data_IF_147844144691
#
_entry.id   IF_147844144691
#
_cell.length_a   1.000
_cell.length_b   1.000
_cell.length_c   1.000
_cell.angle_alpha   90.00
_cell.angle_beta   90.00
_cell.angle_gamma   90.00
#
_symmetry.space_group_name_H-M   'P 1'
#
loop_
_entity.id
_entity.type
_entity.pdbx_description
1 polymer ?
#
# COMPACT_ATOMS: atom_id res chain seq x y z
N UNK A 1 9.79 14.33 -16.62
CA UNK A 1 8.81 13.93 -15.37
C UNK A 1 8.13 13.29 -16.61
N UNK A 2 8.03 11.55 -16.35
CA UNK A 2 7.55 10.88 -16.76
C UNK A 2 6.12 10.91 -16.26
N UNK A 3 4.70 11.72 -17.18
CA UNK A 3 3.09 11.87 -16.86
C UNK A 3 3.05 9.91 -17.25
N UNK A 4 2.36 9.51 -15.96
CA UNK A 4 1.67 7.86 -15.97
C UNK A 4 0.17 8.59 -16.47
N UNK A 5 -0.48 7.65 -17.14
CA UNK A 5 -2.04 7.79 -17.19
C UNK A 5 -2.85 6.63 -16.67
N UNK A 6 -3.02 7.83 -15.46
CA UNK A 6 -3.62 6.90 -13.80
C UNK A 6 -4.57 5.83 -14.16
N UNK A 7 -5.16 5.91 -15.33
CA UNK A 7 -5.94 4.09 -15.95
C UNK A 7 -5.38 3.45 -16.20
N UNK A 8 -4.13 2.68 -16.12
CA UNK A 8 -3.33 1.59 -16.62
C UNK A 8 -3.15 0.97 -15.82
N UNK A 9 -3.52 1.48 -14.22
CA UNK A 9 -3.01 0.54 -12.75
C UNK A 9 -3.89 -0.24 -12.68
N UNK A 10 -3.69 -2.04 -12.86
CA UNK A 10 -4.93 -2.50 -12.86
C UNK A 10 -4.00 -4.30 -12.83
N UNK A 11 -4.05 -4.72 -11.74
CA UNK A 11 -2.88 -5.99 -11.13
C UNK A 11 -4.32 -7.02 -10.99
N UNK A 12 -3.99 -8.18 -11.87
CA UNK A 12 -5.06 -8.97 -11.47
C UNK A 12 -4.29 -10.52 -11.08
N UNK A 13 -4.77 -11.46 -10.16
CA UNK A 13 -4.32 -12.34 -9.77
C UNK A 13 -5.17 -12.86 -9.65
N UNK A 14 -4.99 -14.40 -9.06
CA UNK A 14 -6.17 -15.23 -9.07
C UNK A 14 -7.08 -15.14 -8.43
N UNK A 15 -7.06 -14.52 -7.27
CA UNK A 15 -8.56 -13.95 -6.48
C UNK A 15 -8.68 -12.64 -6.38
N UNK A 16 -7.73 -11.52 -6.89
CA UNK A 16 -8.27 -10.44 -6.53
C UNK A 16 -7.82 -9.41 -8.10
N UNK A 17 -8.42 -8.09 -7.65
CA UNK A 17 -7.97 -7.27 -8.65
C UNK A 17 -7.17 -5.91 -8.01
N UNK A 18 -6.43 -5.70 -8.16
CA UNK A 18 -5.29 -4.37 -7.56
C UNK A 18 -5.71 -2.81 -8.42
N UNK A 19 -6.35 -2.02 -8.25
CA UNK A 19 -6.28 -1.21 -9.19
C UNK A 19 -6.73 -0.10 -8.27
N UNK A 20 -6.02 1.29 -9.22
CA UNK A 20 -6.18 2.75 -8.65
C UNK A 20 -7.69 2.82 -8.62
N UNK A 21 -8.01 3.37 -7.43
CA UNK A 21 -9.55 3.61 -7.60
C UNK A 21 -9.83 5.24 -8.13
N UNK A 22 -11.18 4.93 -8.47
CA UNK A 22 -11.78 6.04 -9.55
C UNK A 22 -12.66 7.16 -8.89
N UNK A 23 -13.36 8.06 -8.42
CA UNK A 23 -13.92 8.65 -7.47
C UNK A 23 -15.34 8.13 -7.18
N UNK A 24 -15.98 7.55 -7.89
CA UNK A 24 -17.03 6.69 -7.57
C UNK A 24 -17.13 5.65 -6.82
N UNK A 25 -15.78 5.45 -6.24
CA UNK A 25 -15.33 4.04 -5.31
C UNK A 25 -15.28 5.15 -3.61
N UNK A 26 -15.41 6.46 -3.67
CA UNK A 26 -15.37 7.26 -2.63
C UNK A 26 -16.60 6.61 -1.36
N UNK A 27 -17.77 6.26 -2.16
CA UNK A 27 -18.61 5.23 -0.59
C UNK A 27 -17.98 4.23 -0.26
N UNK A 28 -17.09 3.57 -1.22
CA UNK A 28 -17.13 1.74 -1.04
C UNK A 28 -15.74 2.31 0.23
N UNK A 29 -15.00 3.22 -0.12
CA UNK A 29 -13.82 3.05 1.04
C UNK A 29 -14.07 3.96 2.19
N UNK A 30 -15.42 4.91 2.46
CA UNK A 30 -15.88 5.28 3.22
C UNK A 30 -16.74 3.94 4.14
N UNK A 31 -17.10 3.11 3.76
CA UNK A 31 -17.48 1.90 4.13
C UNK A 31 -16.61 1.38 4.74
N UNK A 32 -15.36 0.40 3.88
CA UNK A 32 -14.51 0.06 4.39
C UNK A 32 -14.04 0.06 5.49
N UNK A 33 -13.61 1.68 5.78
CA UNK A 33 -12.97 2.41 6.77
C UNK A 33 -13.66 2.18 8.42
N UNK A 34 -15.60 2.59 8.01
CA UNK A 34 -16.64 2.49 9.14
C UNK A 34 -16.59 0.90 9.60
N UNK A 35 -16.50 0.13 8.74
CA UNK A 35 -16.69 -1.44 8.95
C UNK A 35 -15.70 -1.71 9.26
N UNK A 36 -14.32 -1.62 9.55
CA UNK A 36 -12.96 -1.52 9.85
C UNK A 36 -12.35 -1.21 11.01
N UNK A 37 -13.20 -0.23 11.57
CA UNK A 37 -12.51 0.84 12.27
C UNK A 37 -11.74 0.52 13.41
N UNK A 38 -12.51 -0.41 14.37
CA UNK A 38 -11.81 -1.00 15.69
C UNK A 38 -11.00 -2.25 15.11
N UNK A 39 -10.92 -2.71 14.21
CA UNK A 39 -9.62 -3.87 13.72
C UNK A 39 -8.56 -2.81 13.03
N UNK A 40 -8.64 -2.02 12.42
CA UNK A 40 -7.35 -1.31 12.29
C UNK A 40 -7.02 0.22 12.64
N UNK A 41 -7.56 0.53 13.69
CA UNK A 41 -7.29 1.50 14.80
C UNK A 41 -5.76 1.09 15.26
N UNK A 42 -5.57 -0.01 15.95
CA UNK A 42 -4.70 0.01 16.86
C UNK A 42 -3.22 0.41 16.10
N UNK A 43 -3.24 0.34 14.31
CA UNK A 43 -2.20 -0.07 13.35
C UNK A 43 -2.16 1.11 12.62
N UNK A 44 -3.28 2.10 12.69
CA UNK A 44 -3.00 3.29 11.64
C UNK A 44 -2.98 4.61 12.17
N UNK A 45 -2.23 5.38 11.41
CA UNK A 45 -2.37 7.07 12.37
C UNK A 45 -3.63 7.59 13.01
N UNK A 46 -4.32 8.44 13.69
CA UNK A 46 -5.40 9.13 14.27
C UNK A 46 -6.12 9.19 12.98
N UNK A 47 -7.03 9.59 12.66
CA UNK A 47 -7.75 9.80 11.48
C UNK A 47 -7.70 11.61 11.64
N UNK A 48 -7.87 12.06 10.14
CA UNK A 48 -8.51 13.44 9.87
C UNK A 48 -9.10 14.10 10.09
N UNK A 49 -10.00 15.01 10.59
CA UNK A 49 -11.14 15.67 10.74
C UNK A 49 -12.03 15.10 9.17
N UNK A 50 -12.90 14.89 9.40
CA UNK A 50 -14.01 14.29 8.33
C UNK A 50 -14.00 13.39 7.59
N UNK A 51 -12.34 11.84 7.61
CA UNK A 51 -12.14 10.95 7.31
C UNK A 51 -13.17 10.28 7.28
N UNK A 52 -14.35 10.32 7.99
CA UNK A 52 -15.74 9.54 7.77
C UNK A 52 -16.59 10.29 7.29
N UNK A 53 -16.46 10.89 5.96
CA UNK A 53 -16.98 11.51 4.92
C UNK A 53 -16.60 11.18 3.34
N UNK A 54 -18.20 11.06 2.94
CA UNK A 54 -17.84 10.63 1.05
C UNK A 54 -16.72 12.42 0.72
N UNK A 55 -17.10 12.93 1.19
CA UNK A 55 -16.71 14.21 0.52
C UNK A 55 -14.76 14.31 0.58
N UNK A 56 -14.21 13.38 1.90
CA UNK A 56 -13.21 13.59 1.96
C UNK A 56 -12.53 12.12 0.71
N UNK A 57 -13.38 11.51 1.24
CA UNK A 57 -12.53 10.23 0.40
C UNK A 57 -12.81 10.53 -1.20
N UNK A 58 -13.74 11.55 -1.72
CA UNK A 58 -13.31 11.90 -2.86
C UNK A 58 -12.65 12.77 -3.43
N UNK A 59 -12.51 13.42 -2.48
CA UNK A 59 -10.99 14.57 -2.50
C UNK A 59 -9.44 13.36 -2.47
N UNK A 60 -9.48 12.44 -1.64
CA UNK A 60 -8.90 11.69 -1.08
C UNK A 60 -7.98 10.75 -2.89
N UNK A 61 -9.11 10.38 -3.55
CA UNK A 61 -9.07 9.59 -4.32
C UNK A 61 -8.57 10.39 -5.80
N UNK A 62 -8.60 11.64 -5.35
CA UNK A 62 -8.25 12.65 -6.60
C UNK A 62 -6.89 12.81 -6.62
N UNK A 63 -6.61 13.24 -5.37
CA UNK A 63 -5.22 13.81 -5.06
C UNK A 63 -4.18 12.18 -5.45
N UNK A 64 -4.77 10.68 -4.71
CA UNK A 64 -4.65 9.65 -4.99
C UNK A 64 -3.61 9.55 -6.52
N UNK A 65 -4.69 9.85 -7.76
CA UNK A 65 -4.59 9.65 -9.13
C UNK A 65 -3.51 10.78 -9.54
N UNK A 66 -3.66 11.96 -8.87
CA UNK A 66 -2.91 12.97 -8.98
C UNK A 66 -1.37 12.13 -8.26
N UNK A 67 -1.05 12.08 -7.63
CA UNK A 67 0.23 11.49 -6.85
C UNK A 67 0.80 10.50 -7.12
N UNK A 68 0.19 9.53 -8.08
CA UNK A 68 0.16 8.47 -9.30
C UNK A 68 1.04 9.42 -10.90
N UNK A 69 0.41 9.74 -11.01
CA UNK A 69 0.57 10.80 -11.91
C UNK A 69 1.69 11.49 -12.25
N UNK A 70 2.05 12.23 -11.16
CA UNK A 70 3.81 12.80 -10.85
C UNK A 70 4.40 11.95 -10.13
N UNK A 71 4.36 10.61 -10.35
CA UNK A 71 5.64 9.86 -9.64
C UNK A 71 5.84 9.80 -8.05
N UNK A 72 5.03 10.13 -7.15
CA UNK A 72 5.03 10.82 -5.95
C UNK A 72 4.36 9.29 -5.30
N UNK A 73 3.68 8.69 -5.13
CA UNK A 73 3.02 7.09 -4.84
C UNK A 73 2.08 6.50 -5.73
N UNK A 74 1.79 5.49 -5.22
CA UNK A 74 0.69 4.60 -6.06
C UNK A 74 0.16 3.65 -4.56
N UNK A 75 -1.59 4.21 -5.04
CA UNK A 75 -2.11 3.31 -3.85
C UNK A 75 -3.30 2.56 -4.36
N UNK A 76 -3.22 1.54 -4.43
CA UNK A 76 -4.06 0.57 -4.95
C UNK A 76 -4.87 -0.14 -3.74
N UNK A 77 -6.42 0.31 -4.54
CA UNK A 77 -7.43 -0.88 -3.76
C UNK A 77 -7.52 -2.14 -4.33
N UNK A 78 -7.72 -2.99 -3.33
CA UNK A 78 -8.13 -4.61 -3.43
C UNK A 78 -9.74 -5.03 -3.63
N UNK A 79 -9.76 -5.51 -4.89
CA UNK A 79 -11.37 -6.01 -4.54
C UNK A 79 -11.28 -8.03 -5.06
N UNK A 80 -12.15 -8.14 -5.03
CA UNK A 80 -12.31 -9.66 -5.60
C UNK A 80 -12.74 -9.90 -6.66
N UNK A 81 -11.96 -10.78 -7.38
CA UNK A 81 -11.87 -10.76 -9.17
C UNK A 81 -13.27 -11.23 -9.63
N UNK A 82 -13.78 -11.61 -9.34
CA UNK A 82 -14.86 -12.54 -9.92
C UNK A 82 -16.24 -11.89 -9.58
N UNK A 83 -15.96 -10.40 -8.39
CA UNK A 83 -17.72 -10.15 -8.33
C UNK A 83 -17.69 -8.25 -8.84
N UNK A 84 -18.31 -8.22 -9.84
CA UNK A 84 -18.27 -6.82 -9.98
C UNK A 84 -18.88 -5.48 -9.28
N UNK A 85 -19.61 -6.39 -8.46
CA UNK A 85 -19.91 -4.91 -6.87
C UNK A 85 -19.13 -5.58 -6.17
N UNK A 86 -18.04 -6.24 -6.16
CA UNK A 86 -17.12 -6.21 -4.85
C UNK A 86 -17.24 -5.37 -4.08
N UNK A 87 -17.12 -5.24 -2.62
CA UNK A 87 -16.50 -4.00 -1.82
C UNK A 87 -15.07 -4.20 -1.95
N UNK A 88 -14.57 -2.86 -1.01
CA UNK A 88 -13.19 -2.95 -0.75
C UNK A 88 -12.84 -3.77 0.10
N UNK A 89 -11.77 -4.95 -0.28
CA UNK A 89 -11.56 -5.95 0.60
C UNK A 89 -10.43 -5.22 1.31
N UNK A 90 -9.35 -4.50 0.66
CA UNK A 90 -8.26 -3.62 1.47
C UNK A 90 -7.51 -3.10 0.38
N UNK A 91 -6.32 -2.28 0.64
CA UNK A 91 -5.53 -1.41 0.35
C UNK A 91 -3.99 -2.04 -0.18
N UNK A 92 -3.17 -1.44 -0.53
CA UNK A 92 -1.52 -1.68 -0.88
C UNK A 92 -1.29 -0.14 -1.14
N UNK A 93 -0.49 0.53 -0.19
CA UNK A 93 0.01 1.88 -0.42
C UNK A 93 1.87 1.99 -0.50
N UNK A 94 2.02 1.95 -1.92
CA UNK A 94 3.32 2.30 -2.53
C UNK A 94 3.97 3.82 -2.49
N UNK A 95 4.16 4.22 -1.18
CA UNK A 95 4.13 5.56 -0.85
C UNK A 95 5.38 6.07 -1.35
N UNK A 96 6.36 7.47 -0.93
CA UNK A 96 7.07 8.15 -1.25
C UNK A 96 8.40 7.66 -1.80
N UNK A 97 7.74 7.81 -3.33
CA UNK A 97 8.79 7.46 -4.31
C UNK A 97 10.04 8.24 -4.13
N UNK A 98 10.79 7.43 -4.12
CA UNK A 98 12.46 8.40 -3.86
C UNK A 98 13.68 7.74 -5.24
N UNK A 99 13.69 8.67 -6.37
CA UNK A 99 14.18 8.17 -7.64
C UNK A 99 15.69 8.35 -7.36
N UNK A 100 16.63 8.54 -8.35
CA UNK A 100 17.80 8.71 -8.23
C UNK A 100 18.64 7.22 -7.72
N UNK A 101 19.73 7.36 -6.77
CA UNK A 101 20.61 6.59 -6.35
C UNK A 101 19.61 5.49 -5.53
N UNK A 102 18.91 6.08 -4.56
CA UNK A 102 18.16 5.13 -3.94
C UNK A 102 16.91 4.49 -4.43
N UNK A 103 16.22 4.83 -5.84
CA UNK A 103 15.10 3.92 -6.10
C UNK A 103 14.16 3.16 -5.45
N UNK A 104 13.56 3.64 -4.28
CA UNK A 104 12.88 3.32 -3.29
C UNK A 104 11.63 3.65 -3.19
N UNK A 105 10.76 3.00 -2.33
CA UNK A 105 9.29 3.34 -2.22
C UNK A 105 9.42 2.46 -0.40
N UNK A 106 8.33 2.90 0.55
CA UNK A 106 7.76 2.47 1.49
C UNK A 106 6.07 1.95 1.08
N UNK A 107 5.90 0.82 1.48
CA UNK A 107 4.41 -0.13 1.64
C UNK A 107 4.29 -0.01 2.72
N UNK A 108 3.01 0.13 2.62
CA UNK A 108 1.72 -0.20 3.85
C UNK A 108 0.50 -0.41 3.21
N UNK A 109 0.23 -1.40 3.86
CA UNK A 109 -1.57 -2.07 3.86
C UNK A 109 -2.45 -2.32 4.51
N UNK A 110 -3.72 -2.40 4.47
CA UNK A 110 -4.75 -3.25 5.16
C UNK A 110 -5.75 -4.06 4.59
N UNK A 111 -6.16 -5.02 5.14
CA UNK A 111 -7.07 -5.98 4.97
C UNK A 111 -8.54 -5.70 5.72
N UNK A 112 -9.47 -6.60 5.45
CA UNK A 112 -10.87 -6.52 6.52
C UNK A 112 -10.77 -7.44 6.55
N UNK A 113 -11.58 -7.36 7.92
CA UNK A 113 -11.11 -8.52 9.22
C UNK A 113 -11.47 -9.72 8.79
N UNK A 114 -12.96 -9.74 7.78
CA UNK A 114 -13.82 -11.07 7.22
C UNK A 114 -12.64 -12.14 6.29
N UNK A 115 -11.34 -10.71 5.50
CA UNK A 115 -10.37 -11.69 4.45
C UNK A 115 -9.32 -12.14 5.34
N UNK A 116 -9.09 -12.25 6.57
CA UNK A 116 -7.56 -11.95 6.94
C UNK A 116 -7.42 -13.55 7.33
N UNK A 117 -6.35 -13.90 7.42
CA UNK A 117 -5.51 -15.54 7.34
C UNK A 117 -5.83 -16.30 6.21
N UNK A 118 -6.63 -15.71 5.10
CA UNK A 118 -6.89 -16.43 3.93
C UNK A 118 -5.83 -16.52 2.24
N UNK A 119 -4.79 -15.72 2.91
CA UNK A 119 -3.31 -15.53 2.34
C UNK A 119 -3.42 -14.45 1.07
N UNK A 120 -4.74 -13.89 1.38
CA UNK A 120 -5.11 -12.58 0.05
C UNK A 120 -3.81 -11.24 0.25
N UNK A 121 -3.40 -10.99 1.68
CA UNK A 121 -2.61 -9.83 1.26
C UNK A 121 -1.35 -10.45 1.17
N UNK A 122 -0.79 -11.56 1.11
CA UNK A 122 0.17 -12.26 0.30
C UNK A 122 0.41 -11.98 -0.64
N UNK A 123 -1.20 -12.44 -1.36
CA UNK A 123 -1.13 -12.92 -2.90
C UNK A 123 -1.20 -11.55 -3.38
N UNK A 124 -1.85 -10.41 -2.84
CA UNK A 124 -1.79 -8.78 -3.16
C UNK A 124 -0.35 -7.78 -3.33
N UNK A 125 0.33 -8.40 -2.40
CA UNK A 125 1.48 -7.61 -2.02
C UNK A 125 2.75 -8.23 -3.00
N UNK A 126 2.38 -9.83 -2.96
CA UNK A 126 3.28 -10.28 -4.05
C UNK A 126 2.92 -9.72 -5.35
N UNK A 127 1.97 -9.49 -5.72
CA UNK A 127 1.67 -8.66 -7.46
C UNK A 127 2.40 -7.10 -7.25
N UNK A 128 1.82 -6.69 -6.16
CA UNK A 128 2.13 -5.18 -6.61
C UNK A 128 3.18 -4.84 -6.38
N UNK A 129 3.99 -5.46 -5.21
CA UNK A 129 6.08 -5.88 -5.48
C UNK A 129 6.35 -6.34 -6.51
N UNK A 130 6.04 -6.81 -7.37
CA UNK A 130 6.35 -7.91 -8.87
C UNK A 130 5.86 -6.53 -9.71
N UNK A 131 4.88 -5.41 -9.90
CA UNK A 131 4.92 -3.85 -10.39
C UNK A 131 5.50 -3.16 -9.77
N UNK A 132 6.13 -3.22 -9.11
CA UNK A 132 6.71 -1.62 -8.38
C UNK A 132 8.89 -2.19 -8.80
N UNK A 133 9.03 -3.02 -8.85
CA UNK A 133 10.01 -3.41 -9.60
C UNK A 133 10.30 -3.70 -11.16
N UNK A 134 8.89 -4.44 -11.29
CA UNK A 134 9.22 -4.17 -13.17
C UNK A 134 8.40 -3.10 -14.08
N UNK A 135 7.41 -2.61 -13.45
CA UNK A 135 7.16 -1.29 -14.15
C UNK A 135 7.39 -0.38 -13.64
N UNK A 136 7.27 0.04 -12.26
CA UNK A 136 7.82 1.21 -11.57
C UNK A 136 9.33 1.46 -11.39
N UNK A 137 10.11 0.63 -11.78
CA UNK A 137 11.61 0.27 -11.81
C UNK A 137 12.03 0.60 -10.06
N UNK A 138 11.45 0.41 -8.92
CA UNK A 138 12.31 0.40 -7.96
C UNK A 138 13.28 -1.04 -7.78
N UNK A 139 13.89 -0.24 -6.81
CA UNK A 139 15.24 -1.19 -6.80
C UNK A 139 15.04 -1.57 -4.94
N UNK A 140 13.81 -1.31 -4.62
CA UNK A 140 13.89 -1.15 -2.78
C UNK A 140 11.87 -1.18 -2.63
N UNK A 141 11.91 -2.02 -1.93
CA UNK A 141 10.46 -1.47 -1.65
C UNK A 141 11.01 -2.11 0.48
N UNK A 142 9.82 -0.54 0.78
CA UNK A 142 10.39 -0.81 2.33
C UNK A 142 8.76 -0.91 3.54
N UNK A 143 8.84 -2.22 4.37
CA UNK A 143 7.84 -2.38 4.66
C UNK A 143 8.00 -2.26 6.64
N UNK A 144 7.52 -1.08 7.21
CA UNK A 144 7.44 -1.05 8.61
C UNK A 144 6.34 -1.66 9.37
N UNK A 145 6.59 -2.71 10.32
CA UNK A 145 5.86 -2.56 11.54
C UNK A 145 6.06 -2.81 12.53
N UNK A 146 5.00 -2.12 13.57
CA UNK A 146 5.33 -2.38 15.21
C UNK A 146 5.48 -3.91 15.41
N UNK A 147 6.45 -3.90 16.58
CA UNK A 147 6.31 -5.26 17.09
C UNK A 147 5.84 -6.50 17.52
N UNK A 148 4.50 -5.48 17.99
CA UNK A 148 3.00 -6.03 18.91
C UNK A 148 2.29 -6.56 17.46
N UNK A 149 2.81 -6.01 16.35
CA UNK A 149 2.02 -6.85 14.40
C UNK A 149 2.63 -7.96 14.14
N UNK A 150 3.19 -8.87 14.93
CA UNK A 150 3.12 -9.91 14.32
C UNK A 150 2.55 -11.10 13.15
N UNK A 151 1.71 -10.60 12.82
CA UNK A 151 0.90 -10.78 11.84
C UNK A 151 1.91 -9.91 10.70
N UNK A 152 1.72 -8.82 10.65
CA UNK A 152 2.85 -8.35 9.64
C UNK A 152 4.05 -8.62 9.49
N UNK A 153 4.83 -9.31 10.76
CA UNK A 153 6.08 -9.31 10.32
C UNK A 153 5.89 -10.79 9.73
N UNK A 154 5.23 -11.30 10.12
CA UNK A 154 5.39 -12.87 9.55
C UNK A 154 4.85 -13.17 7.77
N UNK A 155 3.93 -11.87 7.73
CA UNK A 155 3.67 -11.89 6.18
C UNK A 155 4.85 -11.33 5.63
N UNK A 156 5.90 -10.13 5.77
CA UNK A 156 6.86 -10.04 5.44
C UNK A 156 7.55 -10.87 5.33
N UNK A 157 8.35 -11.42 6.37
CA UNK A 157 9.18 -12.36 6.26
C UNK A 157 8.84 -13.50 4.95
N UNK A 158 7.25 -14.03 5.22
CA UNK A 158 7.32 -14.38 4.11
C UNK A 158 7.39 -14.18 2.46
N UNK A 159 7.27 -13.13 2.42
CA UNK A 159 7.15 -11.85 1.05
C UNK A 159 9.02 -11.93 0.93
N UNK A 160 10.12 -12.31 1.55
CA UNK A 160 11.21 -12.27 1.57
C UNK A 160 12.05 -10.90 2.33
N UNK A 161 10.78 -10.15 3.01
CA UNK A 161 11.77 -8.86 3.22
C UNK A 161 12.49 -9.48 4.87
N UNK A 162 13.55 -8.65 4.59
CA UNK A 162 14.75 -8.94 5.38
C UNK A 162 15.00 -7.89 6.20
N UNK A 163 15.19 -8.12 8.03
CA UNK A 163 14.93 -7.19 8.64
C UNK A 163 16.23 -6.23 8.69
N UNK A 164 16.33 -4.96 8.95
CA UNK A 164 17.62 -3.86 8.54
C UNK A 164 17.48 -3.06 9.84
N UNK A 165 16.72 -3.19 10.84
CA UNK A 165 17.18 -2.27 12.03
C UNK A 165 15.62 -2.65 12.48
N UNK A 166 15.96 -1.58 14.17
CA UNK A 166 14.75 -0.73 14.81
C UNK A 166 14.70 0.08 15.51
N UNK A 167 13.50 1.04 14.95
CA UNK A 167 13.49 2.33 15.29
C UNK A 167 12.76 3.40 16.54
N UNK A 168 13.29 3.12 17.31
CA UNK A 168 12.58 3.36 18.68
C UNK A 168 11.47 5.48 17.91
N UNK A 169 10.54 4.87 18.58
CA UNK A 169 9.27 6.42 18.33
C UNK A 169 9.23 7.02 17.41
N UNK A 170 8.67 5.98 16.21
CA UNK A 170 9.28 5.82 14.63
C UNK A 170 8.11 6.54 14.00
N UNK A 171 6.62 6.20 14.22
CA UNK A 171 5.58 6.66 13.84
C UNK A 171 4.67 6.98 14.44
N UNK A 172 3.84 8.51 14.52
CA UNK A 172 2.77 8.30 15.89
C UNK A 172 0.78 7.25 14.70
N UNK A 173 1.05 6.37 15.81
CA UNK A 173 0.41 5.51 15.62
C UNK A 173 -0.71 4.99 16.94
N UNK A 174 -1.71 5.33 16.67
CA UNK A 174 -3.40 5.50 17.80
C UNK A 174 -2.85 6.31 19.09
N UNK A 175 -2.63 7.72 18.45
CA UNK A 175 -2.20 8.61 19.14
C UNK A 175 -0.71 8.67 20.17
N UNK A 176 -0.26 7.64 19.84
CA UNK A 176 1.46 7.47 20.32
C UNK A 176 2.46 7.45 19.42
N UNK A 177 3.58 7.43 19.51
CA UNK A 177 5.06 7.44 19.38
C UNK A 177 5.35 6.12 19.06
N UNK A 178 5.43 5.02 18.35
CA UNK A 178 5.58 3.61 18.21
C UNK A 178 7.00 3.27 17.76
N UNK A 179 7.36 2.04 18.33
CA UNK A 179 8.24 1.49 17.55
C UNK A 179 8.32 0.89 16.50
N UNK A 180 8.87 0.77 15.45
CA UNK A 180 9.15 -0.11 14.68
C UNK A 180 10.33 -1.16 14.41
N UNK A 181 10.07 -2.18 13.54
CA UNK A 181 10.97 -3.10 13.03
C UNK A 181 10.94 -2.51 11.82
N UNK A 182 11.99 -2.15 11.41
CA UNK A 182 12.67 -1.61 9.85
C UNK A 182 13.27 -2.96 9.19
N UNK A 183 11.96 -2.98 7.63
CA UNK A 183 12.14 -4.33 6.52
C UNK A 183 12.42 -3.48 5.44
N UNK A 184 13.03 -4.74 4.45
CA UNK A 184 13.19 -4.29 2.94
C UNK A 184 13.28 -5.57 2.32
N UNK A 185 12.67 -5.00 1.26
CA UNK A 185 12.96 -5.87 0.05
C UNK A 185 13.63 -5.68 -1.69
N UNK A 186 14.70 -5.74 -2.04
CA UNK A 186 15.53 -5.43 -2.73
C UNK A 186 15.14 -5.98 -4.23
N UNK A 187 15.23 -5.07 -5.39
CA UNK A 187 14.45 -6.52 -6.42
C UNK A 187 15.65 -7.49 -6.56
N UNK A 188 15.53 -8.89 -7.23
CA UNK A 188 16.32 -9.51 -7.76
C UNK A 188 17.84 -9.35 -9.30
N UNK A 189 17.35 -8.50 -9.81
CA UNK A 189 18.15 -7.55 -10.39
C UNK A 189 18.02 -6.37 -10.06
N UNK A 190 19.12 -5.49 -10.49
CA UNK A 190 18.98 -4.29 -10.21
C UNK A 190 18.23 -3.80 -11.87
N UNK A 191 16.98 -2.62 -11.70
CA UNK A 191 16.94 -1.95 -12.72
C UNK A 191 18.20 -1.61 -13.60
N UNK A 192 18.41 -1.92 -14.65
CA UNK A 192 19.10 -1.62 -15.62
C UNK A 192 19.08 0.13 -15.63
N UNK A 193 20.12 0.73 -15.15
CA UNK A 193 20.31 2.19 -14.67
C UNK A 193 20.74 2.60 -16.22
N UNK A 194 19.89 3.54 -16.63
CA UNK A 194 19.92 4.42 -18.41
C UNK A 194 20.41 5.23 -18.25
N UNK A 195 21.82 4.28 -18.34
CA UNK A 195 23.18 5.83 -18.60
C UNK A 195 22.30 6.87 -19.11
N UNK A 196 21.89 7.71 -18.42
CA UNK A 196 22.10 9.45 -19.09
C UNK A 196 22.97 10.10 -18.69
N UNK A 197 24.00 10.37 -19.82
CA UNK A 197 25.01 11.49 -19.78
C UNK A 197 24.19 12.12 -20.12
#
# INVERSE_FOLDING_TARGET
MISRPPDLVRIETARLVLALPTVDFAPRFLRYFEENSEHLGPWEPTREPGFFTEDYWRARIERTRQEFATDTSMRLMLLLKDEPRSPIVGHCNFNNFIRGAFQACTLGYSLDRRYVGRGMMHEALAAGIAYAFAELRFHRVMANYMPTNERSGRLLRRLGFVVEGYARDYLYIDGQWRDHVLTALTAPSPPAVANRI
#
